data_IF_684888193066
#
_entry.id   IF_684888193066
#
_cell.length_a   1.000
_cell.length_b   1.000
_cell.length_c   1.000
_cell.angle_alpha   90.00
_cell.angle_beta   90.00
_cell.angle_gamma   90.00
#
_symmetry.space_group_name_H-M   'P 1'
#
loop_
_entity.id
_entity.type
_entity.pdbx_description
1 polymer ?
#
# COMPACT_ATOMS: atom_id res chain seq x y z
N UNK A 1 -15.04 1.77 20.42
CA UNK A 1 -13.81 2.58 20.84
C UNK A 1 -13.95 3.62 19.87
N UNK A 2 -14.31 4.96 20.84
CA UNK A 2 -14.35 6.04 20.15
C UNK A 2 -13.25 6.71 19.97
N UNK A 3 -12.64 7.15 18.98
CA UNK A 3 -11.79 7.60 18.15
C UNK A 3 -12.37 9.07 18.25
N UNK A 4 -11.01 10.31 18.20
CA UNK A 4 -11.61 11.49 17.75
C UNK A 4 -10.49 11.70 16.49
N UNK A 5 -11.44 11.97 15.25
CA UNK A 5 -10.96 12.04 14.22
C UNK A 5 -9.88 13.30 13.73
N UNK A 6 -8.79 13.34 13.54
CA UNK A 6 -8.06 14.50 13.30
C UNK A 6 -8.26 14.24 11.94
N UNK A 7 -8.79 15.04 10.95
CA UNK A 7 -8.55 14.97 9.80
C UNK A 7 -7.29 16.14 9.49
N UNK A 8 -6.32 15.75 8.98
CA UNK A 8 -5.64 15.82 8.29
C UNK A 8 -5.10 15.19 6.99
N UNK A 9 -5.02 15.15 6.05
CA UNK A 9 -4.34 14.27 5.03
C UNK A 9 -3.17 13.62 5.63
N UNK A 10 -2.53 12.57 6.38
CA UNK A 10 -1.98 12.04 6.89
C UNK A 10 -0.67 12.32 6.60
N UNK A 11 0.01 13.41 5.72
CA UNK A 11 1.29 14.18 5.33
C UNK A 11 0.62 14.46 3.52
N UNK A 12 0.36 15.39 3.27
CA UNK A 12 0.96 15.84 1.70
C UNK A 12 1.79 15.14 1.28
N UNK A 13 1.50 14.12 -0.13
CA UNK A 13 2.70 12.74 -0.32
C UNK A 13 2.98 12.04 0.44
N UNK A 14 1.63 11.04 0.85
CA UNK A 14 1.80 10.19 1.39
C UNK A 14 2.03 8.76 0.52
N UNK A 15 2.20 9.16 -1.08
CA UNK A 15 2.95 8.09 -2.03
C UNK A 15 4.60 8.51 -1.37
N UNK A 16 4.76 8.95 -1.12
CA UNK A 16 6.25 9.37 -0.61
C UNK A 16 7.27 8.61 0.36
N UNK A 17 6.00 8.43 1.44
CA UNK A 17 6.35 7.38 2.48
C UNK A 17 6.47 6.35 1.74
N UNK A 18 7.82 5.41 2.17
CA UNK A 18 8.31 4.29 2.21
C UNK A 18 7.11 3.27 3.00
N UNK A 19 6.98 2.00 2.57
CA UNK A 19 6.27 1.20 3.95
C UNK A 19 6.52 1.25 5.07
N UNK A 20 8.28 1.24 5.07
CA UNK A 20 8.70 1.00 6.45
C UNK A 20 8.18 2.96 7.16
N UNK A 21 8.42 3.47 6.47
CA UNK A 21 8.06 4.90 7.19
C UNK A 21 6.28 4.71 7.74
N UNK A 22 5.39 4.11 7.44
CA UNK A 22 4.09 3.99 7.35
C UNK A 22 4.22 2.72 8.50
N UNK A 23 5.05 1.89 8.61
CA UNK A 23 5.01 1.68 10.14
C UNK A 23 5.16 2.12 11.42
N UNK A 24 6.40 3.02 11.09
CA UNK A 24 7.18 3.73 11.89
C UNK A 24 5.99 4.62 12.71
N UNK A 25 5.15 5.46 11.28
CA UNK A 25 4.22 6.55 11.69
C UNK A 25 3.02 5.21 13.05
N UNK A 26 2.53 4.50 12.37
CA UNK A 26 1.65 3.59 13.53
C UNK A 26 2.17 3.29 14.38
N UNK A 27 3.35 2.61 14.57
CA UNK A 27 3.88 2.57 15.84
C UNK A 27 3.82 3.75 16.77
N UNK A 28 4.15 4.69 16.39
CA UNK A 28 4.14 6.11 17.22
C UNK A 28 3.32 6.77 17.51
N UNK A 29 1.83 6.24 16.69
CA UNK A 29 0.70 6.64 16.92
C UNK A 29 0.17 5.85 18.23
N UNK A 30 0.39 4.54 18.06
CA UNK A 30 -0.21 3.37 18.90
C UNK A 30 0.72 3.64 20.56
N UNK A 31 1.65 4.32 20.49
CA UNK A 31 2.15 4.74 21.53
C UNK A 31 1.87 5.56 22.26
N UNK A 32 1.49 6.77 21.67
CA UNK A 32 0.91 8.14 21.88
C UNK A 32 -0.80 7.72 22.24
N UNK A 33 -1.25 6.74 21.51
CA UNK A 33 -3.01 6.40 21.87
C UNK A 33 -2.71 5.54 23.37
N UNK A 34 -1.55 4.66 23.80
CA UNK A 34 -1.61 4.07 25.05
C UNK A 34 -1.07 5.18 26.13
N UNK A 35 -0.45 6.37 25.96
CA UNK A 35 -0.80 7.40 26.77
C UNK A 35 -2.11 8.34 26.95
N UNK A 36 -2.64 8.28 26.12
CA UNK A 36 -4.06 8.93 26.65
C UNK A 36 -4.95 8.03 27.39
N UNK A 37 -5.69 8.85 28.29
CA UNK A 37 -6.38 8.51 29.13
C UNK A 37 -7.67 7.43 28.82
N UNK A 38 -8.11 6.65 29.73
CA UNK A 38 -9.02 5.60 29.13
C UNK A 38 -10.37 6.66 28.68
N UNK A 39 -10.64 7.36 29.40
CA UNK A 39 -11.66 8.40 29.36
C UNK A 39 -11.90 9.22 27.79
N UNK A 40 -10.90 9.24 27.23
CA UNK A 40 -10.58 10.59 26.30
C UNK A 40 -10.57 9.15 25.09
N UNK A 41 -10.96 10.33 24.30
CA UNK A 41 -11.15 10.22 23.10
C UNK A 41 -9.73 9.60 22.39
N UNK A 42 -9.14 8.00 21.49
CA UNK A 42 -8.00 8.12 21.07
C UNK A 42 -7.61 8.57 19.50
N UNK A 43 -6.38 9.37 19.40
CA UNK A 43 -6.55 9.60 18.08
C UNK A 43 -6.05 8.90 17.31
N UNK A 44 -7.44 8.71 16.02
CA UNK A 44 -7.36 8.52 14.40
C UNK A 44 -6.83 9.08 13.92
N UNK A 45 -6.07 8.98 12.73
CA UNK A 45 -6.07 9.49 11.53
C UNK A 45 -6.16 9.37 10.33
N UNK A 46 -6.82 9.95 9.50
CA UNK A 46 -7.47 9.97 8.32
C UNK A 46 -6.28 9.66 6.94
N UNK A 47 -6.48 8.70 6.54
CA UNK A 47 -5.46 8.50 5.24
C UNK A 47 -6.64 8.89 4.17
N UNK A 48 -6.13 9.26 3.16
CA UNK A 48 -6.82 10.18 1.84
C UNK A 48 -5.35 9.31 0.57
N UNK A 49 -6.64 8.91 0.10
CA UNK A 49 -6.18 8.08 -1.08
C UNK A 49 -6.71 8.88 -2.18
N UNK A 50 -5.57 9.41 -3.25
CA UNK A 50 -5.60 10.14 -4.33
C UNK A 50 -4.46 10.35 -5.10
N UNK A 51 -4.29 9.77 -6.17
CA UNK A 51 -3.53 9.29 -7.13
C UNK A 51 -3.07 10.73 -7.46
N UNK A 52 -3.79 11.76 -7.31
CA UNK A 52 -3.08 13.48 -7.38
C UNK A 52 -2.82 14.21 -6.47
N UNK A 53 -2.20 13.58 -5.71
CA UNK A 53 -1.98 14.20 -4.76
C UNK A 53 -0.38 15.51 -4.48
N UNK A 54 -0.82 16.60 -5.02
CA UNK A 54 -0.05 17.87 -5.28
C UNK A 54 -1.19 18.94 -6.22
N UNK A 55 -1.76 19.05 -5.34
CA UNK A 55 -2.90 20.31 -5.70
C UNK A 55 -2.59 21.07 -6.28
N UNK A 56 -1.63 21.69 -7.09
CA UNK A 56 -1.11 22.37 -8.34
C UNK A 56 -0.89 23.98 -7.30
N UNK A 57 0.68 24.28 -7.81
CA UNK A 57 0.91 25.41 -7.24
C UNK A 57 0.73 26.75 -7.66
N UNK A 58 0.49 26.78 -9.77
CA UNK A 58 0.55 27.49 -10.63
C UNK A 58 0.03 26.80 -11.79
N UNK A 59 -0.20 25.49 -11.86
CA UNK A 59 -0.74 25.07 -13.29
C UNK A 59 -0.55 23.12 -13.18
N UNK A 60 0.40 22.87 -12.71
CA UNK A 60 1.05 21.47 -12.92
C UNK A 60 1.61 20.67 -11.74
N UNK A 61 0.67 20.21 -10.94
CA UNK A 61 1.86 19.85 -9.38
C UNK A 61 1.25 17.97 -9.60
N UNK A 62 1.16 17.53 -10.53
CA UNK A 62 0.94 15.91 -11.20
C UNK A 62 -0.53 15.37 -11.42
N UNK A 63 -1.20 15.56 -12.12
CA UNK A 63 -2.07 15.12 -12.63
C UNK A 63 -1.16 13.53 -13.18
N UNK A 64 -1.64 12.47 -12.40
CA UNK A 64 -1.39 10.99 -12.84
C UNK A 64 0.28 10.91 -12.34
N UNK A 65 0.57 11.18 -11.21
CA UNK A 65 1.78 10.83 -11.04
C UNK A 65 2.43 9.61 -10.70
N UNK A 66 1.62 8.38 -10.63
CA UNK A 66 2.00 7.23 -10.27
C UNK A 66 1.17 6.48 -11.81
N UNK A 67 1.75 5.98 -12.74
CA UNK A 67 0.67 4.83 -13.29
C UNK A 67 0.18 4.24 -13.10
N UNK A 68 -0.50 2.78 -13.49
CA UNK A 68 -1.37 2.34 -12.70
C UNK A 68 -1.02 1.10 -12.06
N UNK A 69 -0.07 0.44 -12.42
CA UNK A 69 0.56 -0.40 -10.92
C UNK A 69 1.12 0.18 -9.75
N UNK A 70 1.68 1.52 -10.02
CA UNK A 70 2.08 2.51 -8.67
C UNK A 70 0.96 3.00 -7.83
N UNK A 71 -0.12 3.96 -8.65
CA UNK A 71 -1.32 3.58 -7.87
C UNK A 71 -2.08 2.62 -7.25
N UNK A 72 -1.74 1.28 -8.10
CA UNK A 72 -2.32 -0.08 -7.21
C UNK A 72 -1.91 -0.14 -6.07
N UNK A 73 -0.27 -0.39 -6.29
CA UNK A 73 0.75 -0.49 -4.78
C UNK A 73 0.27 0.48 -4.00
N UNK A 74 0.27 1.84 -4.37
CA UNK A 74 -0.41 2.86 -3.03
C UNK A 74 -1.58 2.23 -2.45
N UNK A 75 -2.55 1.55 -3.12
CA UNK A 75 -3.63 1.51 -2.87
C UNK A 75 -3.25 -0.17 -1.66
N UNK A 76 -2.84 -1.30 -2.30
CA UNK A 76 -2.30 -1.85 -1.35
C UNK A 76 -1.46 -1.24 -0.13
N UNK A 77 -0.93 -0.86 0.07
CA UNK A 77 -0.10 -0.24 1.03
C UNK A 77 -0.90 0.22 1.81
N UNK A 78 -1.93 0.86 1.82
CA UNK A 78 -2.84 1.29 2.59
C UNK A 78 -3.69 0.37 3.30
N UNK A 79 -4.12 -0.56 2.69
CA UNK A 79 -4.97 -2.26 2.83
C UNK A 79 -3.84 -3.11 3.70
N UNK A 80 -2.73 -2.95 3.37
CA UNK A 80 -2.01 -4.33 3.98
C UNK A 80 -0.82 -3.92 4.91
N UNK A 81 -0.96 -2.64 5.47
CA UNK A 81 -0.72 -1.87 6.36
C UNK A 81 -1.62 -1.96 7.38
N UNK A 82 -1.88 -2.15 8.40
CA UNK A 82 -3.18 -1.82 9.01
C UNK A 82 -2.50 -0.85 10.07
N UNK A 83 -3.39 -0.45 10.87
CA UNK A 83 -2.84 0.65 11.75
C UNK A 83 -2.44 -0.41 13.40
N UNK A 84 -3.13 -0.97 13.96
CA UNK A 84 -3.08 -1.51 14.80
C UNK A 84 -4.19 -1.51 15.58
N UNK A 85 -4.21 -1.66 16.65
CA UNK A 85 -5.76 -2.36 17.15
C UNK A 85 -6.13 -0.83 17.75
N UNK A 86 -4.67 0.02 18.63
CA UNK A 86 -4.98 1.10 19.10
C UNK A 86 -4.39 2.70 18.05
N UNK A 87 -4.32 2.09 16.78
CA UNK A 87 -3.81 2.85 15.66
C UNK A 87 -4.78 3.06 14.68
N UNK A 88 -6.08 2.53 14.62
CA UNK A 88 -6.86 2.81 13.53
C UNK A 88 -7.02 3.69 12.37
N UNK A 89 -6.60 3.32 11.23
CA UNK A 89 -6.56 4.61 10.04
C UNK A 89 -7.43 4.45 8.89
N UNK A 90 -8.42 5.25 9.24
CA UNK A 90 -9.69 5.15 7.85
C UNK A 90 -8.68 5.82 6.69
N UNK A 91 -9.44 5.10 5.26
CA UNK A 91 -9.14 5.67 4.45
C UNK A 91 -10.27 6.07 3.77
N UNK A 92 -10.05 7.46 3.26
CA UNK A 92 -11.08 8.08 2.61
C UNK A 92 -10.26 8.09 1.30
N UNK A 93 -11.47 8.17 0.42
CA UNK A 93 -11.04 8.22 -1.32
C UNK A 93 -11.22 8.87 -1.70
N UNK A 94 -11.02 10.04 -2.43
CA UNK A 94 -10.68 11.24 -2.76
C UNK A 94 -10.67 11.29 -4.92
N UNK A 95 -10.81 10.24 -5.73
CA UNK A 95 -10.83 10.77 -6.71
C UNK A 95 -11.97 9.59 -7.46
N UNK A 96 -13.31 10.60 -7.67
CA UNK A 96 -14.07 9.93 -8.22
C UNK A 96 -14.09 9.25 -9.60
N UNK A 97 -13.92 7.87 -10.24
CA UNK A 97 -13.86 7.53 -11.75
C UNK A 97 -13.35 7.97 -12.72
N UNK A 98 -12.50 9.16 -12.61
CA UNK A 98 -12.37 10.00 -13.53
C UNK A 98 -10.84 10.17 -14.05
N UNK A 99 -10.04 9.73 -13.48
CA UNK A 99 -8.44 10.25 -13.48
C UNK A 99 -7.79 9.23 -13.17
N UNK A 100 -7.69 8.41 -12.05
CA UNK A 100 -6.67 7.48 -11.77
C UNK A 100 -4.90 7.08 -12.59
N UNK A 101 -5.35 7.23 -13.82
CA UNK A 101 -4.47 6.91 -14.79
C UNK A 101 -4.08 7.93 -15.82
N UNK A 102 -5.20 8.62 -16.01
CA UNK A 102 -5.01 9.87 -16.68
C UNK A 102 -4.32 11.14 -16.50
N UNK A 103 -2.98 11.54 -17.24
CA UNK A 103 -2.75 13.04 -16.81
C UNK A 103 -3.82 13.85 -17.72
N UNK A 104 -3.74 15.41 -18.08
CA UNK A 104 -4.17 16.30 -18.44
C UNK A 104 -6.00 16.78 -17.13
N UNK A 105 -6.10 16.47 -16.91
CA UNK A 105 -6.84 17.15 -16.09
C UNK A 105 -6.74 18.66 -15.50
N UNK A 106 -5.48 19.28 -16.35
CA UNK A 106 -5.26 20.00 -15.86
C UNK A 106 -6.15 21.23 -17.11
N UNK A 107 -6.56 20.58 -17.92
CA UNK A 107 -7.81 21.43 -18.91
C UNK A 107 -9.36 21.75 -18.70
N UNK A 108 -9.20 20.73 -17.23
CA UNK A 108 -10.54 20.61 -17.00
C UNK A 108 -10.60 21.83 -15.48
N UNK A 109 -9.65 22.12 -15.09
CA UNK A 109 -9.28 23.68 -14.43
C UNK A 109 -9.67 25.16 -14.82
N UNK A 110 -10.65 25.21 -14.67
CA UNK A 110 -11.48 26.30 -15.10
C UNK A 110 -12.14 26.70 -16.37
N UNK A 111 -12.24 25.11 -16.65
CA UNK A 111 -13.25 25.18 -18.08
C UNK A 111 -14.45 24.19 -17.41
N UNK A 112 -15.71 24.12 -17.77
CA UNK A 112 -16.80 23.76 -17.52
C UNK A 112 -16.75 22.17 -18.27
N UNK A 113 -15.90 21.67 -18.74
CA UNK A 113 -15.48 20.19 -19.59
C UNK A 113 -15.46 18.84 -18.38
N UNK A 114 -16.38 18.09 -18.64
CA UNK A 114 -15.91 16.75 -18.11
C UNK A 114 -14.74 15.82 -18.07
N UNK A 115 -14.45 15.40 -16.78
CA UNK A 115 -13.52 15.10 -17.16
C UNK A 115 -13.10 13.30 -17.67
N UNK A 116 -12.10 13.39 -18.18
CA UNK A 116 -12.19 11.93 -19.39
C UNK A 116 -11.66 10.84 -18.42
N UNK A 117 -13.15 9.98 -17.87
CA UNK A 117 -12.95 8.39 -17.57
C UNK A 117 -12.02 7.73 -18.40
N UNK A 118 -11.43 6.98 -17.16
CA UNK A 118 -10.69 6.05 -17.85
C UNK A 118 -11.48 4.50 -17.82
N UNK A 119 -11.40 3.97 -18.82
CA UNK A 119 -11.82 2.32 -19.02
C UNK A 119 -11.17 1.22 -18.30
N UNK A 120 -10.51 1.05 -17.37
CA UNK A 120 -9.47 0.31 -17.63
C UNK A 120 -10.02 -0.80 -16.52
N UNK A 121 -11.07 -1.59 -16.48
CA UNK A 121 -11.97 -2.43 -15.85
C UNK A 121 -10.60 -3.57 -15.03
N UNK A 122 -9.15 -4.21 -15.51
CA UNK A 122 -8.56 -5.09 -15.13
C UNK A 122 -8.28 -3.95 -13.86
N UNK A 123 -7.55 -2.64 -14.03
CA UNK A 123 -7.62 -2.08 -12.90
C UNK A 123 -8.16 -2.03 -11.56
N UNK A 124 -9.24 -1.86 -11.85
CA UNK A 124 -10.40 -1.38 -10.77
C UNK A 124 -10.78 -2.91 -10.24
N UNK A 125 -11.02 -3.98 -11.12
CA UNK A 125 -11.28 -5.25 -10.29
C UNK A 125 -10.28 -5.85 -9.33
N UNK A 126 -8.66 -5.29 -9.84
CA UNK A 126 -8.14 -6.04 -8.95
C UNK A 126 -7.74 -4.78 -7.80
N UNK A 127 -8.04 -3.34 -7.80
CA UNK A 127 -8.17 -2.58 -7.25
C UNK A 127 -9.19 -2.90 -5.83
N UNK A 128 -10.47 -3.34 -6.24
CA UNK A 128 -11.63 -4.13 -5.44
C UNK A 128 -11.55 -5.55 -5.19
N UNK A 129 -10.84 -6.08 -5.46
CA UNK A 129 -10.23 -6.91 -4.98
C UNK A 129 -9.44 -6.76 -3.51
N UNK A 130 -8.61 -6.04 -3.85
CA UNK A 130 -7.55 -5.72 -2.72
C UNK A 130 -8.22 -5.07 -1.80
N UNK A 131 -9.05 -4.40 -1.65
CA UNK A 131 -10.32 -3.53 -0.73
C UNK A 131 -11.56 -4.84 0.22
N UNK A 132 -11.69 -5.60 -0.95
CA UNK A 132 -12.44 -6.83 -0.06
C UNK A 132 -11.98 -7.55 0.46
N UNK A 133 -10.26 -8.05 -0.04
CA UNK A 133 -9.81 -8.59 0.97
C UNK A 133 -9.22 -8.63 2.12
N UNK A 134 -9.22 -7.01 2.50
CA UNK A 134 -8.48 -6.37 3.73
C UNK A 134 -9.51 -6.24 4.38
N UNK A 135 -11.11 -6.02 4.39
CA UNK A 135 -11.94 -5.70 4.79
C UNK A 135 -12.68 -7.17 5.46
N UNK A 136 -12.08 -8.49 4.93
CA UNK A 136 -12.71 -9.61 4.97
C UNK A 136 -11.51 -10.27 6.07
N UNK A 137 -10.59 -9.46 6.00
CA UNK A 137 -9.36 -10.14 6.89
C UNK A 137 -9.54 -9.41 8.06
N UNK A 138 -9.39 -10.33 8.84
CA UNK A 138 -9.09 -10.05 10.80
C UNK A 138 -7.65 -9.31 10.90
N UNK A 139 -6.99 -10.17 10.27
CA UNK A 139 -5.32 -9.46 10.64
C UNK A 139 -5.16 -8.46 10.20
N UNK A 140 -5.92 -7.80 9.16
CA UNK A 140 -5.61 -6.85 7.94
C UNK A 140 -6.40 -5.61 8.92
N UNK A 141 -7.51 -5.74 9.16
CA UNK A 141 -8.13 -4.87 10.18
C UNK A 141 -7.75 -4.63 11.52
N UNK A 142 -7.37 -5.43 12.26
CA UNK A 142 -6.50 -4.89 12.95
C UNK A 142 -5.02 -5.50 14.05
N UNK A 143 -4.25 -6.20 13.07
CA UNK A 143 -3.21 -6.78 13.48
C UNK A 143 -1.71 -5.61 12.94
N UNK A 144 -1.37 -5.87 13.25
CA UNK A 144 0.22 -4.76 13.27
C UNK A 144 1.33 -5.14 12.28
N UNK A 145 1.89 -4.04 11.28
CA UNK A 145 3.15 -4.94 10.26
C UNK A 145 4.07 -4.58 10.81
N UNK A 146 4.97 -5.61 10.97
CA UNK A 146 6.33 -5.57 11.09
C UNK A 146 7.41 -5.78 9.97
N UNK A 147 8.80 -4.66 9.59
CA UNK A 147 9.33 -4.85 8.85
C UNK A 147 10.52 -6.26 8.77
N UNK A 148 10.33 -7.11 7.97
CA UNK A 148 11.22 -8.29 8.18
C UNK A 148 12.25 -7.98 7.15
N UNK A 149 12.22 -7.74 6.15
CA UNK A 149 13.61 -7.08 4.98
C UNK A 149 13.25 -5.69 4.68
N UNK A 150 14.13 -5.04 4.32
CA UNK A 150 14.53 -3.40 3.53
C UNK A 150 15.77 -3.47 3.09
N UNK A 151 15.66 -3.24 1.90
CA UNK A 151 17.09 -2.57 0.68
C UNK A 151 16.18 -1.05 0.24
N UNK A 152 16.23 -0.53 1.01
CA UNK A 152 15.63 1.62 0.40
C UNK A 152 16.45 1.56 -0.80
N UNK A 153 17.87 1.00 -1.37
CA UNK A 153 18.46 0.85 -2.62
C UNK A 153 17.61 0.59 -4.17
N UNK A 154 17.49 -0.69 -4.13
CA UNK A 154 16.55 -1.21 -4.71
C UNK A 154 15.26 -1.14 -4.92
N UNK A 155 14.25 -1.37 -3.82
CA UNK A 155 12.84 -0.74 -3.73
C UNK A 155 12.44 -1.97 -2.90
N UNK A 156 13.34 -3.06 -2.67
CA UNK A 156 12.54 -4.31 -1.93
C UNK A 156 12.45 -4.34 -0.69
N UNK A 157 11.45 -4.53 -0.72
CA UNK A 157 10.60 -4.34 1.00
C UNK A 157 9.70 -6.25 1.17
N UNK A 158 9.94 -6.62 2.72
CA UNK A 158 9.16 -7.26 3.18
C UNK A 158 8.58 -7.00 5.02
N UNK A 159 6.96 -7.27 5.08
CA UNK A 159 6.80 -6.83 6.41
C UNK A 159 5.66 -8.40 6.45
N UNK A 160 5.77 -8.66 7.79
CA UNK A 160 4.71 -9.72 8.71
C UNK A 160 3.94 -8.72 9.17
N UNK A 161 2.47 -9.03 9.07
CA UNK A 161 0.80 -9.02 9.65
C UNK A 161 0.87 -9.57 10.68
N UNK A 162 0.41 -9.45 12.16
CA UNK A 162 0.55 -10.75 12.78
C UNK A 162 -1.09 -9.68 13.53
N UNK A 163 -1.75 -10.58 14.26
CA UNK A 163 -3.16 -10.16 15.01
C UNK A 163 -2.46 -11.25 16.17
N UNK A 164 -3.34 -10.51 17.38
CA UNK A 164 -3.15 -11.44 18.57
C UNK A 164 -4.35 -12.45 18.73
N UNK A 165 -5.67 -11.85 17.95
CA UNK A 165 -6.84 -12.62 17.71
C UNK A 165 -6.83 -13.41 16.63
N UNK A 166 -5.90 -13.60 15.74
CA UNK A 166 -5.77 -14.82 14.43
C UNK A 166 -4.58 -15.65 14.75
N UNK A 167 -4.96 -16.79 14.38
CA UNK A 167 -3.38 -17.91 14.34
C UNK A 167 -3.39 -17.68 12.89
N UNK A 168 -3.35 -16.75 11.85
CA UNK A 168 -3.22 -16.78 10.47
C UNK A 168 -2.46 -15.35 10.80
N UNK A 169 -1.59 -15.48 9.90
CA UNK A 169 -0.91 -14.16 9.61
C UNK A 169 -0.53 -13.86 8.52
N UNK A 170 0.07 -12.71 7.86
CA UNK A 170 0.07 -12.44 6.26
C UNK A 170 1.90 -11.89 6.26
N UNK A 171 2.54 -12.42 5.32
CA UNK A 171 3.66 -12.08 5.23
C UNK A 171 4.03 -11.62 3.50
N UNK A 172 4.41 -10.43 3.48
CA UNK A 172 4.29 -9.56 2.02
C UNK A 172 5.56 -9.52 1.87
N UNK A 173 5.71 -9.59 0.47
CA UNK A 173 7.41 -9.41 -0.67
C UNK A 173 6.93 -8.20 -1.30
N UNK A 174 7.31 -6.89 -1.69
CA UNK A 174 7.11 -6.27 -2.52
C UNK A 174 8.67 -5.61 -3.33
N UNK A 175 8.23 -4.76 -4.66
CA UNK A 175 9.23 -3.94 -4.39
C UNK A 175 8.15 -2.44 -4.45
N UNK A 176 8.55 -1.53 -3.78
CA UNK A 176 7.95 -0.43 -3.71
C UNK A 176 8.34 0.82 -4.16
N UNK A 177 9.02 0.47 -4.79
CA UNK A 177 8.93 1.49 -6.19
C UNK A 177 8.12 1.57 -7.41
N UNK A 178 7.74 2.72 -7.72
CA UNK A 178 6.74 2.58 -8.68
C UNK A 178 7.25 2.68 -10.41
N UNK A 179 6.92 1.75 -11.05
CA UNK A 179 7.42 2.04 -12.43
C UNK A 179 7.75 3.24 -13.38
N UNK A 180 7.22 4.37 -13.33
CA UNK A 180 7.43 5.65 -13.49
C UNK A 180 6.99 6.37 -12.51
N UNK A 181 7.63 7.39 -12.04
CA UNK A 181 7.22 8.64 -11.22
C UNK A 181 7.70 9.75 -11.56
N UNK A 182 6.85 10.94 -11.38
CA UNK A 182 7.60 12.43 -11.70
C UNK A 182 7.45 13.27 -10.48
N UNK A 183 9.07 13.18 -10.62
CA UNK A 183 9.58 14.23 -9.48
C UNK A 183 10.30 15.20 -9.59
N UNK A 184 11.07 16.07 -8.68
CA UNK A 184 12.16 16.95 -8.88
C UNK A 184 13.34 16.47 -8.76
N UNK A 185 14.39 17.06 -9.70
CA UNK A 185 15.82 16.56 -9.87
C UNK A 185 16.25 18.06 -8.65
N UNK A 186 17.46 18.09 -7.99
CA UNK A 186 18.03 19.16 -7.76
C UNK A 186 18.10 20.34 -7.89
N UNK A 187 17.64 20.75 -9.00
CA UNK A 187 17.64 22.12 -9.68
C UNK A 187 16.24 22.70 -9.73
N UNK A 188 15.28 21.30 -9.17
CA UNK A 188 13.78 22.17 -8.87
C UNK A 188 12.77 21.81 -10.41
N UNK A 189 13.75 21.23 -11.30
CA UNK A 189 12.80 20.78 -12.62
C UNK A 189 12.02 19.41 -12.65
N UNK A 190 11.07 19.17 -13.10
CA UNK A 190 9.93 17.85 -13.23
C UNK A 190 10.66 17.02 -14.13
N UNK A 191 10.84 16.04 -13.81
CA UNK A 191 11.77 14.88 -14.28
C UNK A 191 10.68 13.70 -14.01
N UNK A 192 10.67 13.09 -15.25
CA UNK A 192 10.42 11.44 -15.08
C UNK A 192 10.91 10.10 -14.72
N UNK A 193 10.84 9.91 -13.70
CA UNK A 193 11.85 8.67 -13.14
C UNK A 193 11.49 7.20 -14.01
N UNK A 194 12.14 6.49 -14.80
CA UNK A 194 11.80 4.95 -14.76
C UNK A 194 12.57 4.18 -13.82
N UNK A 195 11.71 3.30 -13.00
CA UNK A 195 12.54 2.47 -12.40
C UNK A 195 12.58 1.18 -12.88
N UNK A 196 13.87 0.11 -12.36
CA UNK A 196 13.78 -1.34 -13.02
C UNK A 196 13.35 -2.24 -12.34
N UNK A 197 13.56 -3.18 -12.64
CA UNK A 197 12.97 -4.44 -11.79
C UNK A 197 14.52 -5.27 -10.90
N UNK A 198 13.51 -5.62 -9.98
CA UNK A 198 15.01 -6.14 -8.73
C UNK A 198 15.48 -7.30 -9.33
N UNK A 199 16.45 -7.82 -9.42
CA UNK A 199 16.63 -9.65 -9.64
C UNK A 199 17.38 -10.04 -8.39
N UNK A 200 16.98 -11.88 -8.63
CA UNK A 200 18.01 -12.49 -7.77
C UNK A 200 17.32 -11.99 -6.25
N UNK A 201 16.47 -12.05 -5.27
CA UNK A 201 15.72 -11.07 -4.36
C UNK A 201 15.33 -12.72 -3.82
N UNK A 202 15.99 -12.79 -2.86
CA UNK A 202 16.05 -13.74 -1.31
C UNK A 202 15.54 -13.10 -0.30
N UNK A 203 14.40 -13.63 0.93
CA UNK A 203 14.02 -13.05 1.78
C UNK A 203 13.51 -13.78 3.04
N UNK A 204 13.85 -14.13 3.96
CA UNK A 204 13.82 -15.46 5.24
C UNK A 204 12.61 -14.77 5.88
N UNK A 205 11.33 -16.10 5.79
CA UNK A 205 10.17 -15.90 6.53
C UNK A 205 10.82 -15.85 7.87
N UNK A 206 10.51 -15.26 8.77
CA UNK A 206 10.61 -15.92 10.31
C UNK A 206 10.57 -17.61 10.82
N UNK A 207 11.80 -17.62 11.56
CA UNK A 207 11.70 -19.05 11.85
C UNK A 207 10.41 -19.34 12.60
N UNK A 208 9.89 -18.45 13.58
CA UNK A 208 8.60 -19.12 14.08
C UNK A 208 7.49 -19.00 13.04
N UNK A 209 7.38 -19.03 11.83
CA UNK A 209 6.72 -19.20 10.88
C UNK A 209 6.48 -20.12 9.89
N UNK A 210 5.73 -20.92 9.05
CA UNK A 210 5.61 -21.64 8.21
C UNK A 210 4.60 -20.86 7.07
N UNK A 211 5.11 -21.04 5.86
CA UNK A 211 3.99 -20.52 4.42
C UNK A 211 3.15 -21.42 4.38
N UNK A 212 2.03 -21.77 3.95
CA UNK A 212 1.14 -22.43 3.69
C UNK A 212 0.46 -22.05 2.00
N UNK A 213 0.24 -21.20 1.96
CA UNK A 213 -0.18 -20.67 0.71
C UNK A 213 0.09 -18.78 0.05
N UNK A 214 0.04 -19.05 -0.67
CA UNK A 214 0.11 -17.39 -1.84
C UNK A 214 -1.57 -17.17 -1.87
N UNK A 215 -1.62 -16.02 -1.69
CA UNK A 215 -2.84 -15.14 -2.30
C UNK A 215 -2.30 -14.57 -3.38
N UNK A 216 -3.09 -15.13 -4.69
CA UNK A 216 -3.25 -14.65 -6.14
C UNK A 216 -4.33 -13.93 -6.48
N UNK A 217 -4.55 -13.09 -7.13
CA UNK A 217 -5.69 -12.54 -7.76
C UNK A 217 -5.70 -13.28 -8.85
N UNK A 218 -7.21 -13.68 -9.12
CA UNK A 218 -7.51 -14.78 -10.15
C UNK A 218 -8.90 -13.84 -10.40
N UNK A 219 -8.35 -13.92 -12.04
CA UNK A 219 -9.29 -12.97 -13.20
C UNK A 219 -10.77 -13.74 -13.71
N UNK A 220 -11.22 -14.60 -13.26
CA UNK A 220 -12.30 -15.52 -13.42
C UNK A 220 -13.04 -15.21 -12.17
N UNK A 221 -12.82 -15.30 -10.84
CA UNK A 221 -13.22 -15.15 -9.86
C UNK A 221 -13.36 -13.46 -9.30
N UNK A 222 -12.58 -12.72 -9.78
CA UNK A 222 -12.67 -11.17 -9.23
C UNK A 222 -11.70 -11.36 -7.99
N UNK A 223 -11.12 -11.96 -7.38
CA UNK A 223 -11.22 -12.01 -6.00
C UNK A 223 -9.10 -12.86 -6.05
N UNK A 224 -8.85 -12.83 -4.84
CA UNK A 224 -7.33 -13.44 -4.00
C UNK A 224 -7.69 -15.11 -3.82
N UNK A 225 -7.10 -15.87 -4.40
CA UNK A 225 -7.60 -16.94 -4.18
C UNK A 225 -5.58 -17.93 -4.09
N UNK A 226 -6.23 -18.71 -2.79
CA UNK A 226 -4.89 -19.08 -1.81
C UNK A 226 -4.40 -20.70 -3.14
N UNK A 227 -3.47 -20.06 -3.34
CA UNK A 227 -2.40 -21.21 -3.82
C UNK A 227 -1.03 -21.90 -3.15
N UNK A 228 -1.46 -23.05 -2.95
CA UNK A 228 -0.87 -24.00 -1.73
C UNK A 228 0.79 -24.30 -2.69
N UNK A 229 0.48 -24.89 -4.03
CA UNK A 229 2.00 -24.99 -4.72
C UNK A 229 2.46 -23.64 -4.70
N UNK A 230 4.03 -23.77 -3.85
CA UNK A 230 4.61 -22.13 -3.64
C UNK A 230 5.60 -23.02 -4.53
N UNK A 231 6.09 -22.27 -5.19
CA UNK A 231 7.44 -22.99 -6.56
C UNK A 231 8.35 -21.90 -5.93
N UNK A 232 8.62 -21.16 -5.28
CA UNK A 232 9.79 -19.95 -4.95
C UNK A 232 10.28 -20.20 -3.06
N UNK A 233 9.71 -21.07 -2.40
CA UNK A 233 9.73 -21.57 -1.12
C UNK A 233 10.81 -23.09 -1.31
N UNK A 234 12.05 -22.31 -0.68
CA UNK A 234 12.80 -23.24 -0.18
C UNK A 234 13.07 -23.08 1.02
N UNK A 235 13.25 -23.65 2.16
CA UNK A 235 14.26 -23.86 3.82
C UNK A 235 13.70 -22.50 4.35
N UNK A 236 12.44 -22.38 4.14
CA UNK A 236 11.57 -20.74 4.94
C UNK A 236 12.35 -19.77 4.00
N UNK A 237 12.80 -19.63 2.61
CA UNK A 237 13.12 -19.18 2.30
C UNK A 237 12.29 -18.61 0.95
N UNK A 238 12.02 -17.16 0.59
CA UNK A 238 11.31 -16.79 -0.64
C UNK A 238 12.43 -16.44 -1.84
N UNK A 239 12.32 -16.89 -2.93
CA UNK A 239 13.43 -16.85 -3.60
C UNK A 239 13.07 -15.69 -4.99
N UNK A 240 12.73 -15.14 -5.65
CA UNK A 240 11.89 -14.19 -6.63
C UNK A 240 13.62 -13.70 -7.89
N UNK A 241 13.43 -14.62 -9.12
CA UNK A 241 14.49 -14.27 -9.91
C UNK A 241 14.24 -12.99 -10.00
N UNK A 242 13.23 -12.09 -10.44
CA UNK A 242 12.61 -10.63 -10.73
C UNK A 242 11.39 -10.14 -10.04
N UNK A 243 11.39 -8.76 -9.36
CA UNK A 243 10.32 -8.62 -8.83
C UNK A 243 10.24 -7.23 -9.37
N UNK A 244 9.03 -6.86 -10.59
CA UNK A 244 8.46 -5.76 -11.21
C UNK A 244 8.67 -4.92 -10.35
N UNK A 245 8.41 -3.27 -10.60
CA UNK A 245 8.07 -2.18 -9.63
C UNK A 245 6.67 -1.90 -9.67
N UNK A 246 6.71 -1.58 -8.14
CA UNK A 246 4.81 -2.02 -8.08
C UNK A 246 4.08 -3.20 -7.64
N UNK A 247 5.53 -4.90 -8.33
CA UNK A 247 5.25 -6.24 -7.62
C UNK A 247 5.15 -6.66 -6.30
N UNK A 248 4.13 -7.02 -5.62
CA UNK A 248 3.89 -7.64 -4.52
C UNK A 248 3.22 -9.00 -4.41
N UNK A 249 3.69 -9.89 -3.46
CA UNK A 249 3.32 -11.15 -3.21
C UNK A 249 2.46 -10.99 -1.57
N UNK A 250 1.31 -12.23 -2.18
CA UNK A 250 0.93 -12.10 0.02
C UNK A 250 0.91 -13.79 0.28
N UNK A 251 1.63 -13.99 1.08
CA UNK A 251 1.22 -15.38 1.77
C UNK A 251 1.02 -15.69 3.06
N UNK A 252 0.00 -16.55 2.98
CA UNK A 252 -0.32 -17.23 4.48
C UNK A 252 0.22 -17.47 4.64
N UNK A 253 1.03 -17.24 6.66
CA UNK A 253 1.59 -17.95 7.25
C UNK A 253 1.55 -18.56 8.56
N UNK A 254 1.69 -19.73 8.94
CA UNK A 254 1.09 -19.89 10.03
C UNK A 254 2.09 -20.04 10.97
N UNK A 255 1.93 -19.44 12.57
CA UNK A 255 2.87 -19.94 13.98
C UNK A 255 3.14 -21.26 13.93
N UNK A 256 4.36 -21.73 14.30
CA UNK A 256 5.03 -23.56 14.08
C UNK A 256 4.54 -23.50 16.17
#
# INVERSE_FOLDING_TARGET
MAFDLLWGSDIISQYMKTVSRVVEDNEQLEEYNKTIDKNTGKLSILKIYNNQDGEFREINQYPGQLGEAGALFKWFKFKFIPGGELSSRPVMFVDGDESFTKTGIESVIGAEESMKRNNNYEFFEKFDAINRFALNNEVLLKGKAKIIGNNKDTGFISWLVTSETSKESLFVVANEKPPTEVTRNSAGEVVNVENNPIFSIETLVPKDFSVVSEYVFDREDLDFSGKTEINNLSDNKLCFEKLEPSEFHIYKVLAK
#
